data_IF_444250235155
#
_entry.id   IF_444250235155
#
_cell.length_a   1.000
_cell.length_b   1.000
_cell.length_c   1.000
_cell.angle_alpha   90.00
_cell.angle_beta   90.00
_cell.angle_gamma   90.00
#
_symmetry.space_group_name_H-M   'P 1'
#
loop_
_entity.id
_entity.type
_entity.pdbx_description
1 polymer ?
#
# COMPACT_ATOMS: atom_id res chain seq x y z
N UNK A 1 30.75 -0.54 2.20
CA UNK A 1 30.22 -0.21 0.30
C UNK A 1 31.35 0.48 -0.11
N UNK A 2 31.83 0.39 -1.11
CA UNK A 2 32.50 1.65 -1.50
C UNK A 2 31.39 2.42 -2.41
N UNK A 3 31.71 3.38 -1.66
CA UNK A 3 30.53 4.59 -3.13
C UNK A 3 31.37 4.76 -4.44
N UNK A 4 30.54 4.88 -5.61
CA UNK A 4 30.89 4.88 -6.53
C UNK A 4 31.71 6.60 -6.93
N UNK A 5 32.93 7.12 -7.19
CA UNK A 5 32.81 7.70 -7.51
C UNK A 5 33.49 8.70 -8.81
N UNK A 6 32.86 9.70 -9.37
CA UNK A 6 33.24 9.82 -10.95
C UNK A 6 34.09 11.71 -10.88
N UNK A 7 34.60 12.17 -12.00
CA UNK A 7 34.83 13.33 -11.79
C UNK A 7 34.60 13.90 -12.64
N UNK A 8 34.16 15.14 -12.11
CA UNK A 8 33.08 16.52 -12.16
C UNK A 8 33.94 17.27 -13.54
N UNK A 9 33.56 17.50 -15.03
CA UNK A 9 33.90 17.69 -16.55
C UNK A 9 33.87 19.16 -16.09
N UNK A 10 33.65 19.91 -15.49
CA UNK A 10 33.44 21.66 -14.74
C UNK A 10 34.94 21.99 -13.74
N UNK A 11 35.34 20.91 -13.22
CA UNK A 11 36.13 21.26 -12.01
C UNK A 11 37.39 20.26 -11.32
N UNK A 12 36.80 18.94 -11.96
CA UNK A 12 38.11 17.78 -12.30
C UNK A 12 37.81 16.96 -10.42
N UNK A 13 37.00 17.74 -9.91
CA UNK A 13 36.78 16.86 -8.25
C UNK A 13 36.18 15.83 -8.51
N UNK A 14 36.56 14.85 -7.49
CA UNK A 14 35.47 13.59 -7.17
C UNK A 14 34.50 14.25 -6.47
N UNK A 15 33.25 13.63 -7.40
CA UNK A 15 31.94 14.11 -6.87
C UNK A 15 31.26 12.20 -6.97
N UNK A 16 29.92 12.10 -5.80
CA UNK A 16 29.68 10.93 -5.41
C UNK A 16 28.69 10.51 -7.14
N UNK A 17 28.72 9.66 -7.31
CA UNK A 17 27.90 8.63 -8.64
C UNK A 17 26.28 9.73 -8.38
N UNK A 18 25.73 9.21 -7.57
CA UNK A 18 24.70 9.93 -7.38
C UNK A 18 24.00 11.69 -6.80
N UNK A 19 24.87 12.22 -6.38
CA UNK A 19 24.99 13.71 -6.41
C UNK A 19 24.44 14.13 -8.01
N UNK A 20 23.73 14.93 -7.82
CA UNK A 20 22.62 16.14 -9.33
C UNK A 20 23.60 17.49 -9.12
N UNK A 21 24.65 17.79 -8.54
CA UNK A 21 25.06 18.90 -8.96
C UNK A 21 26.58 18.48 -8.15
N UNK A 22 27.74 19.12 -8.61
CA UNK A 22 28.78 19.42 -7.99
C UNK A 22 29.35 20.16 -6.61
N UNK A 23 29.58 20.00 -5.84
CA UNK A 23 29.37 20.67 -4.47
C UNK A 23 31.07 21.32 -5.09
N UNK A 24 31.29 21.17 -5.80
CA UNK A 24 33.04 22.38 -5.69
C UNK A 24 32.80 23.59 -6.99
N UNK A 25 32.05 23.37 -7.72
CA UNK A 25 31.58 23.95 -8.95
C UNK A 25 29.97 24.69 -9.20
N UNK A 26 29.19 23.87 -8.35
CA UNK A 26 27.60 24.10 -8.89
C UNK A 26 27.16 23.77 -9.90
N UNK A 27 28.09 23.40 -10.93
CA UNK A 27 27.43 22.90 -12.24
C UNK A 27 26.42 21.57 -11.74
N UNK A 28 24.95 22.27 -11.91
CA UNK A 28 24.48 21.18 -12.32
C UNK A 28 24.16 19.81 -13.83
N UNK A 29 24.50 18.93 -12.94
CA UNK A 29 24.38 17.04 -13.93
C UNK A 29 23.41 17.16 -14.28
N UNK A 30 23.31 16.59 -15.58
CA UNK A 30 21.92 16.19 -16.72
C UNK A 30 21.65 14.48 -15.84
N UNK A 31 20.57 14.30 -16.04
CA UNK A 31 19.78 13.04 -15.76
C UNK A 31 20.71 11.55 -16.17
N UNK A 32 21.29 12.11 -17.39
CA UNK A 32 21.99 11.41 -18.79
C UNK A 32 23.58 11.04 -17.95
N UNK A 33 23.73 12.19 -17.87
CA UNK A 33 25.24 11.81 -16.38
C UNK A 33 25.54 11.03 -15.53
N UNK A 34 24.04 11.34 -15.03
CA UNK A 34 24.10 10.78 -13.69
C UNK A 34 23.34 9.31 -13.80
N UNK A 35 23.02 8.89 -14.79
CA UNK A 35 22.85 7.16 -15.31
C UNK A 35 24.00 6.83 -15.99
N UNK A 36 24.67 7.31 -16.92
CA UNK A 36 25.64 6.70 -17.26
C UNK A 36 26.81 6.47 -16.19
N UNK A 37 27.09 7.26 -15.47
CA UNK A 37 28.07 7.44 -13.88
C UNK A 37 27.72 5.94 -12.91
N UNK A 38 26.53 5.79 -13.54
CA UNK A 38 25.74 4.43 -12.71
C UNK A 38 26.49 3.16 -12.99
N UNK A 39 25.86 3.12 -14.59
CA UNK A 39 26.15 2.48 -15.89
C UNK A 39 27.60 1.84 -15.61
N UNK A 40 28.79 2.76 -15.54
CA UNK A 40 29.78 2.41 -16.17
C UNK A 40 30.66 1.91 -15.25
N UNK A 41 30.44 2.14 -13.58
CA UNK A 41 30.38 1.41 -12.45
C UNK A 41 30.75 -0.36 -12.15
N UNK A 42 29.77 -0.95 -13.30
CA UNK A 42 30.22 -2.68 -13.27
C UNK A 42 30.91 -3.35 -14.24
N UNK A 43 31.77 -2.27 -15.43
CA UNK A 43 32.36 -2.78 -15.97
C UNK A 43 34.05 -3.53 -15.63
N UNK A 44 34.40 -3.17 -14.89
CA UNK A 44 35.71 -3.93 -14.51
C UNK A 44 36.15 -5.28 -13.66
N UNK A 45 34.67 -6.27 -13.52
CA UNK A 45 34.39 -7.85 -12.76
C UNK A 45 34.56 -8.64 -13.77
N UNK A 46 35.47 -8.63 -14.96
CA UNK A 46 35.15 -9.33 -15.83
C UNK A 46 36.36 -10.13 -16.51
N UNK A 47 37.61 -10.31 -15.76
CA UNK A 47 39.08 -10.61 -15.90
C UNK A 47 39.51 -11.42 -14.83
N UNK A 48 38.36 -11.95 -13.74
CA UNK A 48 38.09 -12.87 -12.73
C UNK A 48 37.82 -14.04 -12.60
N UNK A 49 36.88 -14.93 -13.65
CA UNK A 49 36.05 -16.03 -13.91
C UNK A 49 36.71 -16.86 -15.19
N UNK A 50 37.56 -16.51 -15.52
CA UNK A 50 38.53 -18.32 -15.52
C UNK A 50 38.42 -18.84 -14.79
N UNK A 51 38.17 -20.42 -15.27
CA UNK A 51 38.12 -21.75 -14.22
C UNK A 51 37.22 -21.53 -13.33
N UNK A 52 35.85 -22.43 -13.28
CA UNK A 52 35.28 -23.88 -12.01
C UNK A 52 34.44 -23.67 -12.59
N UNK A 53 34.24 -25.20 -13.78
CA UNK A 53 33.76 -26.31 -13.67
C UNK A 53 32.56 -26.84 -12.97
N UNK A 54 31.42 -27.21 -13.25
CA UNK A 54 30.75 -28.49 -13.73
C UNK A 54 30.64 -28.76 -12.04
N UNK A 55 29.61 -28.67 -11.68
CA UNK A 55 28.68 -30.11 -11.02
C UNK A 55 27.30 -30.28 -11.16
N UNK A 56 26.61 -30.86 -12.20
CA UNK A 56 25.41 -31.37 -12.17
C UNK A 56 25.48 -32.44 -11.03
N UNK A 57 24.00 -32.02 -9.32
CA UNK A 57 23.19 -33.11 -8.80
C UNK A 57 21.77 -32.20 -8.70
N UNK A 58 20.99 -32.93 -9.24
CA UNK A 58 19.90 -34.31 -9.30
C UNK A 58 19.46 -34.54 -7.38
N UNK A 59 18.48 -33.92 -7.53
CA UNK A 59 17.59 -34.09 -6.39
C UNK A 59 16.50 -34.19 -5.94
N UNK A 60 16.14 -35.31 -7.06
CA UNK A 60 14.15 -35.40 -6.40
C UNK A 60 14.34 -36.34 -5.57
N UNK A 61 13.04 -35.66 -4.50
CA UNK A 61 12.71 -36.37 -3.75
C UNK A 61 11.20 -36.45 -3.19
N UNK A 62 9.82 -36.62 -4.05
CA UNK A 62 8.56 -36.81 -3.61
C UNK A 62 8.45 -37.36 -1.80
N UNK A 63 7.50 -36.57 -1.36
CA UNK A 63 7.18 -37.15 -0.12
C UNK A 63 5.49 -37.03 -0.07
N UNK A 64 4.84 -38.26 -0.55
CA UNK A 64 3.44 -37.85 -0.21
C UNK A 64 3.18 -38.35 0.96
N UNK A 65 1.87 -37.84 1.84
CA UNK A 65 1.49 -38.66 2.63
C UNK A 65 0.01 -37.63 3.13
N UNK A 66 -0.86 -38.69 2.91
CA UNK A 66 -2.56 -38.32 2.93
C UNK A 66 -2.61 -38.61 4.06
N UNK A 67 -2.96 -37.76 4.70
CA UNK A 67 -4.27 -38.15 6.22
C UNK A 67 -5.79 -37.53 6.09
N UNK A 68 -6.28 -38.95 5.78
CA UNK A 68 -7.97 -38.39 5.38
C UNK A 68 -8.24 -38.99 6.72
N UNK A 69 -8.74 -37.42 7.58
CA UNK A 69 -9.58 -38.07 9.21
C UNK A 69 -10.78 -37.15 8.93
N UNK A 70 -11.80 -37.95 8.43
CA UNK A 70 -13.21 -37.92 8.65
C UNK A 70 -13.90 -37.41 9.79
N UNK A 71 -14.35 -36.60 10.49
CA UNK A 71 -15.20 -36.35 11.67
C UNK A 71 -16.08 -35.33 10.85
N UNK A 72 -17.39 -35.56 10.82
CA UNK A 72 -18.91 -35.30 10.80
C UNK A 72 -18.96 -34.24 12.06
N UNK A 73 -18.61 -33.59 12.79
CA UNK A 73 -19.13 -32.11 13.34
C UNK A 73 -20.49 -31.62 13.10
N UNK A 74 -21.63 -32.42 13.36
CA UNK A 74 -22.84 -31.73 12.98
C UNK A 74 -23.50 -30.62 14.14
N UNK A 75 -22.75 -29.34 13.90
CA UNK A 75 -23.78 -28.72 15.18
C UNK A 75 -25.24 -28.21 15.07
N UNK A 76 -25.80 -28.20 16.35
CA UNK A 76 -27.04 -27.97 16.25
C UNK A 76 -27.52 -26.67 16.47
N UNK A 77 -28.69 -26.14 15.38
CA UNK A 77 -29.14 -25.07 16.30
C UNK A 77 -28.94 -23.49 15.30
N UNK A 78 -29.11 -23.88 13.84
CA UNK A 78 -29.37 -22.66 12.96
C UNK A 78 -30.53 -21.48 13.52
N UNK A 79 -30.04 -20.64 14.71
CA UNK A 79 -30.86 -19.34 14.75
C UNK A 79 -31.02 -18.86 13.49
N UNK A 80 -32.63 -18.65 13.10
CA UNK A 80 -32.82 -18.02 12.00
C UNK A 80 -32.59 -16.20 12.41
N UNK A 81 -31.49 -16.05 12.14
CA UNK A 81 -30.93 -14.54 12.01
C UNK A 81 -31.64 -14.19 10.75
N UNK A 82 -32.66 -12.83 11.11
CA UNK A 82 -33.19 -11.92 10.28
C UNK A 82 -32.56 -11.44 9.10
N UNK A 83 -32.73 -12.06 7.84
CA UNK A 83 -31.85 -11.83 6.51
C UNK A 83 -32.37 -10.25 6.46
N UNK A 84 -32.41 -9.16 7.07
CA UNK A 84 -32.01 -7.88 6.95
C UNK A 84 -31.94 -7.51 5.22
N UNK A 85 -32.98 -7.17 4.55
CA UNK A 85 -32.90 -6.96 2.86
C UNK A 85 -31.48 -6.36 2.61
N UNK A 86 -31.01 -7.15 1.93
CA UNK A 86 -30.13 -6.78 1.53
C UNK A 86 -30.68 -5.44 0.08
N UNK A 87 -30.11 -4.30 0.29
CA UNK A 87 -30.54 -3.06 -0.11
C UNK A 87 -29.70 -3.38 -1.64
N UNK A 88 -30.76 -3.77 -2.32
CA UNK A 88 -29.70 -3.93 -3.62
C UNK A 88 -28.50 -2.67 -3.78
N UNK A 89 -27.07 -3.11 -4.27
CA UNK A 89 -26.16 -1.58 -4.31
C UNK A 89 -26.97 -0.97 -5.40
N UNK A 90 -27.01 0.61 -5.07
CA UNK A 90 -27.41 1.95 -5.87
C UNK A 90 -27.10 1.73 -7.14
N UNK A 91 -27.49 1.03 -8.37
CA UNK A 91 -26.47 1.44 -9.78
C UNK A 91 -25.80 2.15 -9.30
N UNK A 92 -24.23 2.24 -9.76
CA UNK A 92 -23.68 3.20 -9.89
C UNK A 92 -23.31 4.12 -10.78
N UNK A 93 -23.55 5.19 -10.84
CA UNK A 93 -23.69 6.63 -11.62
C UNK A 93 -22.68 6.29 -12.88
N UNK A 94 -22.86 6.02 -13.81
CA UNK A 94 -21.29 5.95 -14.88
C UNK A 94 -20.46 7.25 -14.65
N UNK A 95 -19.35 6.62 -14.86
CA UNK A 95 -19.02 8.27 -14.41
C UNK A 95 -18.82 8.99 -15.98
N UNK A 96 -18.88 10.16 -15.68
CA UNK A 96 -18.69 11.09 -16.77
C UNK A 96 -17.62 11.33 -17.33
N UNK A 97 -16.94 11.90 -18.19
CA UNK A 97 -15.65 11.65 -18.76
C UNK A 97 -14.38 12.17 -18.09
N UNK A 98 -15.62 13.51 -17.55
CA UNK A 98 -14.67 14.19 -16.94
C UNK A 98 -14.63 13.98 -15.06
N UNK A 99 -14.88 12.88 -14.21
CA UNK A 99 -14.53 12.52 -13.84
C UNK A 99 -13.46 10.86 -13.60
N UNK A 100 -12.78 10.86 -12.25
CA UNK A 100 -12.12 9.91 -11.64
C UNK A 100 -12.77 9.40 -10.87
N UNK A 101 -12.68 7.70 -10.79
CA UNK A 101 -13.76 6.44 -10.16
C UNK A 101 -12.22 6.35 -9.22
N UNK A 102 -12.59 6.41 -7.88
CA UNK A 102 -11.37 6.07 -7.08
C UNK A 102 -12.29 4.91 -6.69
N UNK A 103 -11.50 3.64 -6.27
CA UNK A 103 -12.19 2.44 -5.25
C UNK A 103 -11.22 2.07 -4.94
N UNK A 104 -11.50 0.95 -3.46
CA UNK A 104 -10.43 0.60 -2.77
C UNK A 104 -11.05 0.28 -1.65
N UNK A 105 -10.23 -0.74 -0.36
CA UNK A 105 -10.84 -1.02 0.69
C UNK A 105 -10.00 -0.66 1.77
N UNK A 106 -10.60 -0.53 3.25
CA UNK A 106 -10.22 -0.14 4.02
C UNK A 106 -10.20 -1.46 5.13
N UNK A 107 -9.12 -1.71 5.69
CA UNK A 107 -8.68 -2.67 6.25
C UNK A 107 -8.39 -2.83 7.76
N UNK A 108 -8.08 -3.36 8.91
CA UNK A 108 -7.49 -3.20 9.78
C UNK A 108 -6.15 -3.64 9.92
N UNK A 109 -5.03 -3.15 10.40
CA UNK A 109 -3.61 -3.20 9.97
C UNK A 109 -3.49 -5.18 10.22
N UNK A 110 -3.53 -5.18 11.77
CA UNK A 110 -3.02 -5.91 12.36
C UNK A 110 -4.28 -7.37 12.11
N UNK A 111 -5.52 -7.20 11.81
CA UNK A 111 -6.46 -8.46 12.22
C UNK A 111 -6.65 -8.82 10.69
N UNK A 112 -6.22 -7.85 9.57
CA UNK A 112 -6.64 -7.72 8.35
C UNK A 112 -8.41 -7.69 8.09
N UNK A 113 -9.39 -7.57 9.06
CA UNK A 113 -10.50 -7.44 9.18
C UNK A 113 -10.91 -6.57 8.31
N UNK A 114 -12.03 -6.17 7.79
CA UNK A 114 -12.44 -5.08 6.89
C UNK A 114 -13.10 -4.15 7.58
N UNK A 115 -13.17 -2.91 7.44
CA UNK A 115 -13.11 -1.77 8.17
C UNK A 115 -14.63 -1.26 7.46
N UNK A 116 -15.56 -1.77 8.23
CA UNK A 116 -16.83 -1.52 7.85
C UNK A 116 -17.95 0.11 8.10
N UNK A 117 -18.55 1.02 7.44
CA UNK A 117 -19.13 2.15 7.95
C UNK A 117 -18.29 3.13 8.18
N UNK A 118 -16.89 3.16 7.59
CA UNK A 118 -15.99 4.49 7.25
C UNK A 118 -16.37 5.35 6.40
N UNK A 119 -16.06 6.77 7.29
CA UNK A 119 -15.96 7.55 6.44
C UNK A 119 -14.96 7.87 5.75
N UNK A 120 -14.75 7.70 4.33
CA UNK A 120 -13.51 8.46 3.67
C UNK A 120 -13.72 9.70 2.63
N UNK A 121 -12.54 10.99 2.97
CA UNK A 121 -13.04 12.03 2.49
C UNK A 121 -11.87 12.46 1.52
N UNK A 122 -12.18 12.84 0.62
CA UNK A 122 -11.18 13.58 -0.59
C UNK A 122 -11.56 15.05 -0.98
N UNK A 123 -10.67 15.60 -0.32
CA UNK A 123 -10.49 17.06 -0.72
C UNK A 123 -9.63 17.87 -1.54
N UNK A 124 -9.97 18.34 -2.74
CA UNK A 124 -9.43 19.07 -3.40
C UNK A 124 -8.17 20.08 -2.88
N UNK A 125 -7.61 20.05 -2.89
CA UNK A 125 -5.88 21.27 -2.46
C UNK A 125 -6.55 22.05 -3.11
N UNK A 126 -6.45 22.17 -3.99
CA UNK A 126 -6.52 23.37 -5.01
C UNK A 126 -8.01 24.50 -4.98
N UNK A 127 -8.83 23.45 -4.94
CA UNK A 127 -10.65 24.05 -4.99
C UNK A 127 -11.16 23.89 -3.47
N UNK A 128 -10.81 23.37 -2.77
CA UNK A 128 -11.35 23.02 -1.25
C UNK A 128 -12.44 22.17 -1.19
N UNK A 129 -12.51 22.00 -2.83
CA UNK A 129 -14.07 21.17 -2.33
C UNK A 129 -14.02 19.56 -1.59
N UNK A 130 -14.91 18.99 -1.41
CA UNK A 130 -14.55 17.94 -0.94
C UNK A 130 -15.82 16.80 -1.29
N UNK A 131 -15.32 15.64 -1.59
CA UNK A 131 -16.15 14.10 -1.68
C UNK A 131 -16.27 12.98 -0.77
N UNK A 132 -17.30 12.75 -0.57
CA UNK A 132 -16.87 11.27 0.38
C UNK A 132 -17.53 10.07 -0.13
N UNK A 133 -16.94 9.04 0.68
CA UNK A 133 -17.47 7.42 0.48
C UNK A 133 -17.72 7.09 1.58
N UNK A 134 -18.39 6.04 1.97
CA UNK A 134 -18.72 5.14 3.02
C UNK A 134 -18.24 3.72 2.80
N UNK A 135 -17.91 2.97 3.50
CA UNK A 135 -17.21 1.83 3.09
C UNK A 135 -17.98 0.41 3.60
N UNK A 136 -18.01 -0.40 2.89
CA UNK A 136 -19.20 -1.57 2.64
C UNK A 136 -19.25 -2.37 4.01
N UNK A 137 -19.95 -3.49 4.51
CA UNK A 137 -19.32 -4.85 5.11
C UNK A 137 -18.48 -5.02 5.31
N UNK A 138 -17.76 -5.17 3.67
CA UNK A 138 -16.58 -5.90 3.65
C UNK A 138 -15.16 -4.78 3.01
N UNK A 139 -15.56 -3.25 3.70
CA UNK A 139 -14.65 -2.79 3.35
C UNK A 139 -14.27 -1.59 2.44
N UNK A 140 -15.22 -2.10 1.70
CA UNK A 140 -14.88 -1.91 0.39
C UNK A 140 -15.52 0.03 0.04
N UNK A 141 -14.83 0.85 -0.30
CA UNK A 141 -15.74 2.03 -1.01
C UNK A 141 -15.31 2.08 -2.26
N UNK A 142 -16.12 3.30 -3.21
CA UNK A 142 -16.67 3.90 -4.08
C UNK A 142 -16.27 5.62 -4.20
N UNK A 143 -15.45 6.34 -5.03
CA UNK A 143 -15.72 8.10 -4.98
C UNK A 143 -15.37 8.26 -6.71
N UNK A 144 -16.53 9.03 -6.99
CA UNK A 144 -16.54 9.56 -8.12
C UNK A 144 -15.59 11.45 -7.74
N UNK A 145 -14.55 11.70 -8.58
CA UNK A 145 -13.97 12.84 -8.31
C UNK A 145 -13.80 13.43 -9.52
N UNK A 146 -13.66 14.93 -9.54
CA UNK A 146 -13.62 15.62 -10.67
C UNK A 146 -12.22 15.62 -11.29
N UNK A 147 -12.01 15.28 -12.39
CA UNK A 147 -10.66 15.47 -12.55
C UNK A 147 -10.04 16.62 -12.35
N UNK A 148 -8.84 16.93 -11.94
CA UNK A 148 -8.08 18.33 -11.21
C UNK A 148 -6.96 18.04 -12.18
N UNK A 149 -6.31 19.72 -12.43
CA UNK A 149 -4.97 19.84 -13.84
C UNK A 149 -4.06 20.14 -12.15
N UNK A 150 -4.19 20.65 -11.14
CA UNK A 150 -3.21 20.77 -10.34
C UNK A 150 -3.60 20.46 -8.65
N UNK A 151 -2.93 20.24 -8.18
CA UNK A 151 -2.89 19.74 -6.38
C UNK A 151 -3.25 18.91 -6.04
N UNK A 152 -4.12 18.01 -6.51
CA UNK A 152 -4.23 16.14 -6.31
C UNK A 152 -5.66 16.57 -4.82
N UNK A 153 -5.50 15.27 -4.20
CA UNK A 153 -6.71 15.45 -3.44
C UNK A 153 -6.20 14.93 -1.94
N UNK A 154 -6.38 15.75 -1.03
CA UNK A 154 -5.74 15.20 0.14
C UNK A 154 -7.08 14.44 1.16
N UNK A 155 -6.81 13.14 1.03
CA UNK A 155 -7.76 12.28 1.66
C UNK A 155 -7.30 11.92 3.01
N UNK A 156 -8.82 11.52 4.25
CA UNK A 156 -8.70 11.54 5.18
C UNK A 156 -9.87 10.20 5.31
N UNK A 157 -9.62 9.49 6.93
CA UNK A 157 -10.12 8.33 7.34
C UNK A 157 -11.08 8.74 8.49
N UNK A 158 -11.83 8.69 8.93
CA UNK A 158 -12.68 9.10 10.21
C UNK A 158 -13.75 7.40 10.22
N UNK A 159 -13.57 6.55 11.89
CA UNK A 159 -14.42 5.38 12.14
C UNK A 159 -14.43 5.14 13.59
N UNK A 160 -15.15 5.40 14.21
CA UNK A 160 -15.72 4.75 15.70
C UNK A 160 -14.41 3.90 15.74
N UNK A 161 -13.96 4.03 17.15
CA UNK A 161 -12.47 2.91 17.31
C UNK A 161 -11.28 2.97 16.58
N UNK A 162 -11.37 3.20 15.97
CA UNK A 162 -9.79 3.36 14.94
C UNK A 162 -9.14 4.87 14.87
N UNK A 163 -8.48 4.95 14.86
CA UNK A 163 -7.24 6.17 14.69
C UNK A 163 -7.91 7.29 12.99
N UNK A 164 -7.53 8.03 13.53
CA UNK A 164 -7.12 9.01 12.19
C UNK A 164 -6.16 9.07 11.10
N UNK A 165 -5.61 8.23 11.11
CA UNK A 165 -4.48 8.12 10.37
C UNK A 165 -4.47 6.45 9.43
N UNK A 166 -3.82 6.67 8.48
CA UNK A 166 -4.10 5.24 7.83
C UNK A 166 -2.62 5.12 6.66
N UNK A 167 -2.42 4.42 6.48
CA UNK A 167 -1.07 3.75 5.42
C UNK A 167 -1.84 3.38 4.23
N UNK A 168 -1.39 3.87 3.03
CA UNK A 168 -1.49 3.02 1.65
C UNK A 168 -1.12 2.00 1.49
N UNK A 169 -1.66 1.09 1.22
CA UNK A 169 -0.77 -0.41 0.93
C UNK A 169 -0.23 -0.65 -0.02
N UNK A 170 1.46 -1.19 0.05
CA UNK A 170 2.14 -0.67 -0.54
C UNK A 170 2.47 -2.02 -1.21
N UNK A 171 3.12 -2.22 -2.35
CA UNK A 171 3.59 -3.91 -2.58
C UNK A 171 4.89 -4.25 -2.00
N UNK A 172 5.24 -5.62 -1.38
CA UNK A 172 3.92 -5.99 -1.25
C UNK A 172 2.56 -5.74 -0.18
N UNK A 173 1.36 -6.74 -0.64
CA UNK A 173 0.49 -5.99 0.29
C UNK A 173 0.62 -6.52 1.62
N UNK A 174 0.15 -5.36 2.57
CA UNK A 174 -0.17 -6.34 4.08
C UNK A 174 -0.80 -7.49 4.55
N UNK A 175 -1.88 -7.88 3.42
CA UNK A 175 -2.31 -8.99 3.84
C UNK A 175 -1.34 -10.24 3.51
N UNK A 176 -0.08 -10.15 2.90
CA UNK A 176 0.92 -10.84 2.34
C UNK A 176 1.73 -10.88 3.48
N UNK A 177 1.97 -10.51 4.39
CA UNK A 177 3.17 -10.19 5.68
C UNK A 177 2.24 -10.82 6.36
N UNK A 178 3.67 -11.35 7.63
CA UNK A 178 2.94 -12.59 8.47
C UNK A 178 2.79 -11.45 9.64
N UNK A 179 2.07 -11.88 10.43
CA UNK A 179 1.42 -11.17 11.74
C UNK A 179 2.78 -10.04 12.61
N UNK A 180 3.72 -10.58 12.49
CA UNK A 180 4.75 -10.30 13.13
C UNK A 180 5.20 -9.08 12.38
N UNK A 181 5.57 -9.00 10.74
CA UNK A 181 5.75 -8.11 10.34
C UNK A 181 4.63 -6.84 10.29
N UNK A 182 3.35 -6.87 10.05
CA UNK A 182 2.45 -5.98 10.60
C UNK A 182 2.80 -5.21 11.85
N UNK A 183 2.92 -5.86 12.92
CA UNK A 183 2.85 -5.54 13.83
C UNK A 183 4.33 -4.44 14.54
N UNK A 184 5.22 -4.81 13.61
CA UNK A 184 6.21 -4.02 13.54
C UNK A 184 5.73 -2.59 12.52
N UNK A 185 5.31 -2.87 11.88
CA UNK A 185 4.37 -1.55 11.12
C UNK A 185 3.62 -0.60 11.73
N UNK A 186 2.73 -1.75 12.65
CA UNK A 186 2.27 -0.61 14.03
C UNK A 186 2.95 0.34 14.70
N UNK A 187 4.13 -0.58 15.17
CA UNK A 187 5.32 0.18 16.45
C UNK A 187 5.64 1.63 15.27
N UNK A 188 6.21 1.44 14.15
CA UNK A 188 6.48 2.54 12.90
C UNK A 188 5.21 3.30 12.90
N UNK A 189 4.06 3.01 12.82
CA UNK A 189 3.31 4.18 12.67
C UNK A 189 2.65 5.33 13.87
N UNK A 190 3.26 4.47 14.89
CA UNK A 190 2.98 5.12 16.32
C UNK A 190 4.11 5.61 16.67
N UNK A 191 5.06 5.93 16.33
CA UNK A 191 6.55 6.68 16.34
C UNK A 191 6.56 7.82 15.32
N UNK A 192 6.17 7.30 14.13
CA UNK A 192 6.32 8.19 13.08
C UNK A 192 5.25 9.45 12.54
N UNK A 193 5.36 10.74 12.31
CA UNK A 193 4.84 11.39 11.80
C UNK A 193 4.37 11.24 10.15
N UNK A 194 3.15 10.77 9.80
CA UNK A 194 3.34 10.28 8.47
C UNK A 194 2.28 11.47 7.79
N UNK A 195 3.04 11.76 6.85
CA UNK A 195 3.02 12.77 5.60
C UNK A 195 2.24 12.21 4.31
N UNK A 196 0.79 12.28 4.57
CA UNK A 196 -0.07 11.85 3.22
C UNK A 196 0.44 12.78 1.87
N UNK A 197 0.75 12.52 0.51
CA UNK A 197 1.35 13.13 -0.74
C UNK A 197 -0.35 13.15 -0.97
N UNK A 198 -0.90 14.70 -1.29
CA UNK A 198 -1.94 14.47 -2.49
C UNK A 198 -2.22 13.61 -3.35
N UNK A 199 -3.76 12.70 -3.54
CA UNK A 199 -3.45 11.48 -4.35
C UNK A 199 -3.32 12.33 -5.73
N UNK A 200 -2.96 12.03 -6.50
CA UNK A 200 -3.02 12.56 -8.28
C UNK A 200 -2.82 11.57 -9.34
N UNK A 201 -4.26 10.97 -9.63
CA UNK A 201 -4.76 10.61 -10.26
C UNK A 201 -3.69 10.57 -11.60
N UNK A 202 -3.22 9.73 -12.77
CA UNK A 202 -2.78 10.06 -13.88
C UNK A 202 -3.71 10.78 -14.72
N UNK A 203 -3.38 11.79 -15.85
CA UNK A 203 -3.88 12.35 -16.61
C UNK A 203 -5.27 10.89 -17.73
N UNK A 204 -4.78 10.08 -18.55
CA UNK A 204 -5.10 9.33 -18.76
C UNK A 204 -6.00 8.35 -18.06
N UNK A 205 -5.98 8.05 -16.63
CA UNK A 205 -6.61 7.05 -16.26
C UNK A 205 -8.00 7.84 -16.12
N UNK A 206 -8.77 6.71 -15.88
CA UNK A 206 -10.44 7.20 -15.43
C UNK A 206 -10.94 6.41 -14.44
N UNK A 207 -9.83 5.68 -13.81
CA UNK A 207 -10.33 4.82 -12.49
C UNK A 207 -9.29 4.55 -12.00
N UNK A 208 -8.53 4.13 -10.69
CA UNK A 208 -7.40 4.01 -9.71
C UNK A 208 -8.16 3.46 -8.71
N UNK A 209 -7.42 2.23 -8.36
CA UNK A 209 -7.69 1.29 -6.42
C UNK A 209 -6.54 2.28 -5.95
N UNK A 210 -6.78 2.47 -4.46
CA UNK A 210 -6.20 3.19 -3.89
C UNK A 210 -6.78 1.86 -2.28
N UNK A 211 -5.97 1.36 -1.71
CA UNK A 211 -6.57 0.66 -0.44
C UNK A 211 -5.74 1.50 0.47
N UNK A 212 -6.13 1.51 1.91
CA UNK A 212 -6.15 2.10 3.01
C UNK A 212 -6.30 0.99 4.24
N UNK A 213 -5.05 0.65 4.53
CA UNK A 213 -5.15 0.27 6.20
C UNK A 213 -4.84 0.93 7.55
N UNK A 214 -5.74 0.72 8.28
CA UNK A 214 -5.58 1.67 9.48
C UNK A 214 -5.45 0.32 10.53
N UNK A 215 -4.95 1.46 11.74
CA UNK A 215 -4.83 1.11 13.36
C UNK A 215 -6.53 0.91 14.04
N UNK A 216 -6.83 0.09 14.31
CA UNK A 216 -7.47 -0.09 15.95
C UNK A 216 -6.98 0.33 16.77
N UNK A 217 -8.13 1.20 16.99
CA UNK A 217 -7.32 1.99 18.50
C UNK A 217 -7.13 0.95 19.42
N UNK A 218 -7.82 -0.14 19.50
CA UNK A 218 -8.27 -1.03 20.49
C UNK A 218 -9.21 -0.31 21.86
N UNK A 219 -10.38 -1.70 22.17
CA UNK A 219 -11.12 -2.63 21.61
C UNK A 219 -12.54 -2.80 21.45
N UNK A 220 -12.79 -3.37 20.69
CA UNK A 220 -14.67 -3.29 20.64
C UNK A 220 -14.75 -3.83 22.27
N UNK A 221 -15.28 -3.10 23.01
CA UNK A 221 -15.83 -3.14 24.22
C UNK A 221 -16.32 -4.57 24.47
N UNK A 222 -15.22 -5.28 25.17
CA UNK A 222 -15.98 -6.47 25.19
C UNK A 222 -17.50 -6.85 26.01
N UNK A 223 -17.99 -7.25 25.04
CA UNK A 223 -19.86 -6.72 25.27
C UNK A 223 -19.94 -7.63 26.75
N UNK A 224 -19.80 -7.46 27.42
CA UNK A 224 -20.14 -7.50 28.98
C UNK A 224 -21.56 -8.33 28.61
N UNK A 225 -21.48 -9.95 28.34
CA UNK A 225 -22.62 -10.43 28.59
C UNK A 225 -23.56 -10.05 29.39
N UNK A 226 -25.14 -9.99 28.71
CA UNK A 226 -26.11 -9.11 29.61
C UNK A 226 -26.47 -10.51 30.34
N UNK A 227 -26.05 -10.08 31.99
CA UNK A 227 -26.53 -10.50 32.94
C UNK A 227 -28.15 -10.92 32.92
N UNK A 228 -29.35 -11.57 32.61
CA UNK A 228 -30.17 -11.55 32.38
C UNK A 228 -30.61 -11.73 34.03
N UNK A 229 -31.72 -10.40 34.40
CA UNK A 229 -32.45 -10.49 35.79
C UNK A 229 -33.79 -11.82 35.55
#
# INVERSE_FOLDING_TARGET
>A
MKKAVVICPGCTSEIDAVESACPVCMRPRSQQEVFASLRGGIGDVRSSRSRRRLFLVLGALTIAASLKIGREIRPPGRATEAAEPQRSPAAVPQPDGNAWVVEGRVYDLVTLSPVADAQVSFRSVASGDEREAQTDAAGRYRVSLPKIQEGGYAVSFRRQGYGDRYLEDMSPAYESQSAEARREVLTMLDSTKILHVPLLPDEGETRMEYDMVVRGTGLPAARRPKRGR
#
